data_IF_918734033247
#
_entry.id   IF_918734033247
#
_cell.length_a   1.000
_cell.length_b   1.000
_cell.length_c   1.000
_cell.angle_alpha   90.00
_cell.angle_beta   90.00
_cell.angle_gamma   90.00
#
_symmetry.space_group_name_H-M   'P 1'
#
loop_
_entity.id
_entity.type
_entity.pdbx_description
1 polymer ?
#
# COMPACT_ATOMS: atom_id res chain seq x y z
N UNK A 1 -48.02 -13.15 -10.68
CA UNK A 1 -46.28 -13.16 -10.22
C UNK A 1 -45.42 -12.12 -11.02
N UNK A 2 -45.09 -11.26 -10.50
CA UNK A 2 -44.36 -10.01 -10.90
C UNK A 2 -42.98 -10.61 -11.36
N UNK A 3 -42.42 -10.62 -12.75
CA UNK A 3 -40.82 -11.15 -12.81
C UNK A 3 -39.72 -10.35 -11.53
N UNK A 4 -38.67 -11.18 -11.19
CA UNK A 4 -38.03 -11.06 -10.08
C UNK A 4 -37.17 -9.18 -10.99
N UNK A 5 -37.12 -8.05 -10.60
CA UNK A 5 -36.74 -7.07 -10.87
C UNK A 5 -35.32 -7.20 -11.31
N UNK A 6 -34.59 -6.96 -12.35
CA UNK A 6 -33.19 -7.34 -12.35
C UNK A 6 -32.25 -5.76 -11.91
N UNK A 7 -30.88 -5.91 -11.04
CA UNK A 7 -30.61 -4.43 -10.65
C UNK A 7 -29.10 -5.21 -11.28
N UNK A 8 -28.65 -4.15 -12.04
CA UNK A 8 -27.31 -4.28 -12.65
C UNK A 8 -26.48 -3.24 -11.58
N UNK A 9 -25.06 -4.04 -10.81
CA UNK A 9 -24.03 -3.64 -10.06
C UNK A 9 -22.65 -3.29 -11.19
N UNK A 10 -22.83 -1.72 -11.66
CA UNK A 10 -21.66 -1.96 -12.29
C UNK A 10 -20.37 -1.93 -11.09
N UNK A 11 -18.78 -2.23 -11.15
CA UNK A 11 -17.95 -2.26 -10.30
C UNK A 11 -16.69 -1.37 -11.18
N UNK A 12 -16.26 -0.54 -11.22
CA UNK A 12 -15.05 0.04 -11.55
C UNK A 12 -14.01 0.40 -10.66
N UNK A 13 -12.93 -0.84 -11.15
CA UNK A 13 -11.95 -0.58 -10.07
C UNK A 13 -10.51 0.11 -10.74
N UNK A 14 -10.01 0.53 -10.10
CA UNK A 14 -8.49 1.20 -10.31
C UNK A 14 -7.54 -0.02 -10.96
N UNK A 15 -6.66 -0.22 -11.84
CA UNK A 15 -5.88 -1.27 -12.79
C UNK A 15 -4.63 -1.48 -11.26
N UNK A 16 -4.96 -2.83 -11.52
CA UNK A 16 -3.86 -3.24 -10.17
C UNK A 16 -4.47 -3.92 -9.19
N UNK A 17 -3.97 -3.56 -8.27
CA UNK A 17 -4.52 -4.71 -6.85
C UNK A 17 -6.11 -3.84 -6.86
N UNK A 18 -6.82 -3.13 -6.89
CA UNK A 18 -8.32 -2.65 -6.77
C UNK A 18 -8.89 -3.90 -7.59
N UNK A 19 -8.25 -4.22 -9.14
CA UNK A 19 -9.23 -4.74 -10.10
C UNK A 19 -8.83 -5.76 -10.10
N UNK A 20 -7.41 -6.71 -9.57
CA UNK A 20 -6.97 -8.15 -9.18
C UNK A 20 -8.17 -8.56 -7.80
N UNK A 21 -8.84 -7.69 -7.13
CA UNK A 21 -9.13 -8.41 -5.74
C UNK A 21 -10.90 -8.10 -6.13
N UNK A 22 -11.72 -7.35 -6.85
CA UNK A 22 -12.89 -7.41 -7.52
C UNK A 22 -12.88 -8.69 -8.35
N UNK A 23 -11.82 -9.07 -9.35
CA UNK A 23 -12.19 -9.70 -10.10
C UNK A 23 -12.21 -11.26 -9.23
N UNK A 24 -11.40 -11.56 -8.36
CA UNK A 24 -11.20 -12.66 -7.28
C UNK A 24 -13.05 -13.17 -6.56
N UNK A 25 -13.49 -12.02 -6.45
CA UNK A 25 -14.90 -12.12 -5.92
C UNK A 25 -15.85 -11.57 -6.46
N UNK A 26 -15.76 -11.35 -7.98
CA UNK A 26 -16.92 -10.79 -9.08
C UNK A 26 -17.80 -11.92 -9.15
N UNK A 27 -17.40 -13.40 -9.52
CA UNK A 27 -18.53 -13.85 -10.38
C UNK A 27 -19.07 -14.47 -8.84
N UNK A 28 -18.63 -14.38 -7.56
CA UNK A 28 -19.68 -14.87 -6.35
C UNK A 28 -20.40 -13.64 -5.58
N UNK A 29 -20.27 -12.54 -6.28
CA UNK A 29 -20.99 -11.72 -6.00
C UNK A 29 -22.80 -11.75 -6.25
N UNK A 30 -23.04 -11.92 -7.33
CA UNK A 30 -24.88 -12.08 -7.38
C UNK A 30 -25.22 -13.21 -6.43
N UNK A 31 -24.49 -14.35 -6.22
CA UNK A 31 -25.04 -14.88 -4.91
C UNK A 31 -25.03 -14.25 -3.53
N UNK A 32 -23.89 -13.62 -3.46
CA UNK A 32 -23.89 -12.46 -2.42
C UNK A 32 -25.25 -11.63 -2.02
N UNK A 33 -25.27 -10.97 -3.06
CA UNK A 33 -26.47 -10.25 -3.17
C UNK A 33 -27.68 -10.42 -2.74
N UNK A 34 -27.97 -11.45 -3.55
CA UNK A 34 -29.31 -11.90 -3.51
C UNK A 34 -29.21 -12.71 -2.07
N UNK A 35 -28.55 -13.20 -1.21
CA UNK A 35 -28.37 -13.88 -0.02
C UNK A 35 -28.36 -12.99 0.94
N UNK A 36 -27.20 -11.65 1.19
CA UNK A 36 -27.20 -10.49 1.91
C UNK A 36 -27.97 -9.23 1.59
N UNK A 37 -28.32 -8.84 0.58
CA UNK A 37 -28.65 -7.79 0.23
C UNK A 37 -30.23 -7.43 -0.07
N UNK A 38 -30.90 -8.59 -0.54
CA UNK A 38 -32.35 -9.12 -1.00
C UNK A 38 -32.78 -10.08 -2.50
N UNK A 39 -32.89 -11.42 -1.60
CA UNK A 39 -33.39 -12.18 -2.54
C UNK A 39 -34.65 -12.22 -3.22
N UNK A 40 -35.52 -10.85 -3.05
CA UNK A 40 -36.34 -10.58 -4.23
C UNK A 40 -35.78 -10.03 -5.56
N UNK A 41 -34.67 -9.65 -6.11
CA UNK A 41 -33.84 -9.20 -6.95
C UNK A 41 -33.09 -10.14 -7.35
N UNK A 42 -33.12 -10.04 -8.68
CA UNK A 42 -32.43 -10.41 -9.75
C UNK A 42 -31.21 -9.89 -9.87
N UNK A 43 -29.82 -10.27 -9.32
CA UNK A 43 -28.46 -9.28 -9.49
C UNK A 43 -27.41 -9.85 -10.89
N UNK A 44 -27.11 -8.61 -11.34
CA UNK A 44 -26.34 -8.54 -12.21
C UNK A 44 -24.96 -7.72 -11.79
N UNK A 45 -24.06 -8.64 -11.81
CA UNK A 45 -22.85 -7.94 -11.90
C UNK A 45 -21.57 -7.74 -12.90
N UNK A 46 -21.57 -6.39 -13.46
CA UNK A 46 -20.71 -6.03 -14.19
C UNK A 46 -19.42 -5.39 -13.91
N UNK A 47 -18.18 -5.59 -13.89
CA UNK A 47 -17.05 -5.01 -13.74
C UNK A 47 -15.76 -4.95 -14.56
N UNK A 48 -14.97 -3.34 -14.45
CA UNK A 48 -14.12 -3.33 -14.85
C UNK A 48 -12.93 -2.36 -15.02
N UNK A 49 -11.63 -2.30 -15.22
CA UNK A 49 -10.82 -1.77 -15.12
C UNK A 49 -10.22 -0.65 -15.74
N UNK A 50 -10.42 0.04 -15.10
CA UNK A 50 -10.22 1.54 -15.40
C UNK A 50 -9.05 2.19 -14.78
N UNK A 51 -8.61 3.29 -15.22
CA UNK A 51 -8.31 4.65 -14.60
C UNK A 51 -8.97 5.51 -14.39
N UNK A 52 -9.24 5.72 -12.82
CA UNK A 52 -10.69 6.53 -12.47
C UNK A 52 -9.90 8.22 -12.17
N UNK A 53 -10.76 9.17 -12.71
CA UNK A 53 -10.32 10.40 -13.08
C UNK A 53 -10.46 11.08 -11.85
N UNK A 54 -9.24 12.20 -11.79
CA UNK A 54 -9.16 12.83 -10.77
C UNK A 54 -9.64 14.51 -10.97
N UNK A 55 -10.30 14.87 -10.10
CA UNK A 55 -10.59 16.33 -10.57
C UNK A 55 -9.69 17.53 -9.74
N UNK A 56 -9.41 19.08 -10.08
CA UNK A 56 -8.39 19.59 -9.79
C UNK A 56 -8.00 19.31 -8.15
N UNK A 57 -9.04 18.54 -6.84
CA UNK A 57 -8.51 18.93 -5.88
C UNK A 57 -8.17 17.73 -5.48
N UNK A 58 -7.48 16.52 -6.99
CA UNK A 58 -6.93 15.05 -6.71
C UNK A 58 -8.24 13.76 -5.64
N UNK A 59 -9.41 14.64 -5.90
CA UNK A 59 -10.33 13.67 -5.80
C UNK A 59 -11.62 13.39 -6.89
N UNK A 60 -11.81 12.02 -6.74
CA UNK A 60 -12.51 11.30 -7.99
C UNK A 60 -14.21 11.75 -7.91
N UNK A 61 -14.32 12.07 -9.19
CA UNK A 61 -15.37 12.44 -9.36
C UNK A 61 -16.35 11.56 -9.24
N UNK A 62 -17.30 11.28 -8.37
CA UNK A 62 -18.11 10.19 -8.11
C UNK A 62 -19.51 10.47 -8.89
N UNK A 63 -20.08 11.56 -8.78
CA UNK A 63 -21.18 12.45 -9.41
C UNK A 63 -21.19 12.29 -11.26
N UNK A 64 -20.12 12.94 -11.13
CA UNK A 64 -19.88 13.01 -13.10
C UNK A 64 -19.63 11.43 -13.50
N UNK A 65 -18.87 10.77 -12.84
CA UNK A 65 -18.95 9.07 -12.93
C UNK A 65 -20.26 8.30 -13.48
N UNK A 66 -21.27 8.31 -12.23
CA UNK A 66 -22.45 7.60 -12.07
C UNK A 66 -22.94 8.49 -12.82
N UNK A 67 -23.55 9.57 -13.73
CA UNK A 67 -24.42 10.02 -14.16
C UNK A 67 -23.75 9.56 -15.67
N UNK A 68 -22.27 9.69 -16.24
CA UNK A 68 -21.64 8.93 -17.47
C UNK A 68 -21.81 7.46 -17.52
N UNK A 69 -21.81 6.70 -16.54
CA UNK A 69 -21.93 5.26 -16.71
C UNK A 69 -23.60 4.75 -16.76
N UNK A 70 -24.55 5.52 -16.33
CA UNK A 70 -25.97 5.26 -16.37
C UNK A 70 -26.40 5.74 -17.97
N UNK A 71 -25.67 6.93 -18.32
CA UNK A 71 -26.28 7.22 -19.48
C UNK A 71 -25.84 6.27 -20.82
N UNK A 72 -24.60 5.60 -20.41
CA UNK A 72 -23.92 4.92 -21.93
C UNK A 72 -23.87 2.96 -21.21
N UNK A 73 -23.77 2.58 -20.28
CA UNK A 73 -24.05 1.35 -19.68
C UNK A 73 -25.54 0.93 -19.28
N UNK A 74 -26.21 1.68 -18.94
CA UNK A 74 -27.26 1.19 -17.90
C UNK A 74 -27.03 0.78 -16.55
N UNK A 75 -26.32 0.66 -16.57
CA UNK A 75 -25.77 0.32 -14.94
C UNK A 75 -27.09 0.90 -13.81
N UNK A 76 -27.60 0.73 -12.35
CA UNK A 76 -28.79 1.13 -11.75
C UNK A 76 -27.72 1.52 -10.46
N UNK A 77 -26.75 0.77 -10.36
CA UNK A 77 -26.10 1.07 -8.90
C UNK A 77 -24.08 0.73 -9.96
N UNK A 78 -23.31 2.06 -9.38
CA UNK A 78 -22.00 2.42 -9.07
C UNK A 78 -21.31 2.37 -8.07
N UNK A 79 -20.07 1.25 -8.00
CA UNK A 79 -19.37 0.92 -7.16
C UNK A 79 -17.83 1.47 -7.70
N UNK A 80 -17.52 2.18 -7.44
CA UNK A 80 -15.86 3.01 -7.44
C UNK A 80 -14.46 1.97 -6.45
N UNK A 81 -13.84 1.54 -7.22
CA UNK A 81 -12.87 1.24 -6.14
C UNK A 81 -11.57 0.95 -6.52
N UNK A 82 -10.90 2.01 -5.31
CA UNK A 82 -9.71 2.76 -5.72
C UNK A 82 -8.21 2.48 -4.41
N UNK A 83 -7.22 2.38 -5.34
CA UNK A 83 -5.76 2.20 -4.42
C UNK A 83 -5.45 3.46 -3.74
N UNK A 84 -6.17 4.87 -4.45
CA UNK A 84 -6.30 6.36 -3.50
C UNK A 84 -6.77 6.30 -1.85
N UNK A 85 -5.82 6.66 -1.05
CA UNK A 85 -6.25 6.74 0.21
C UNK A 85 -7.18 8.12 0.44
N UNK A 86 -8.48 7.60 1.12
CA UNK A 86 -9.72 8.47 1.22
C UNK A 86 -9.24 9.35 2.20
N UNK A 87 -9.72 10.37 2.54
CA UNK A 87 -9.73 11.06 3.84
C UNK A 87 -10.87 11.90 3.83
N UNK A 88 -10.62 12.40 5.31
CA UNK A 88 -11.52 13.45 5.66
C UNK A 88 -11.31 14.41 6.67
N UNK A 89 -10.47 14.98 6.49
CA UNK A 89 -9.64 15.86 7.44
C UNK A 89 -8.29 14.93 8.11
N UNK A 90 -8.36 15.20 9.28
CA UNK A 90 -7.00 13.93 9.77
C UNK A 90 -8.05 12.47 9.86
N UNK A 91 -9.22 11.75 10.04
CA UNK A 91 -9.29 10.66 9.52
C UNK A 91 -9.62 10.03 8.27
N UNK A 92 -8.81 8.32 8.65
CA UNK A 92 -8.83 7.55 7.15
C UNK A 92 -10.67 7.64 6.68
N UNK A 93 -11.06 7.52 5.48
CA UNK A 93 -12.21 7.32 4.69
C UNK A 93 -12.13 5.86 4.50
N UNK A 94 -13.06 5.12 4.74
CA UNK A 94 -13.21 3.70 4.03
C UNK A 94 -14.16 3.47 2.60
N UNK A 95 -14.83 4.30 3.20
CA UNK A 95 -15.95 4.49 1.97
C UNK A 95 -16.76 6.41 1.45
N UNK A 96 -16.86 6.60 0.87
CA UNK A 96 -18.38 7.49 0.31
C UNK A 96 -18.83 6.60 -0.53
N UNK A 97 -20.71 7.41 -0.30
CA UNK A 97 -21.66 7.07 -0.63
C UNK A 97 -22.70 8.12 -1.10
N UNK A 98 -22.61 8.47 -1.91
CA UNK A 98 -23.47 9.24 -2.28
C UNK A 98 -24.93 8.60 -3.09
N UNK A 99 -26.38 8.25 -2.13
CA UNK A 99 -27.30 7.72 -2.34
C UNK A 99 -27.92 8.43 -3.38
N UNK A 100 -28.24 9.75 -3.72
CA UNK A 100 -28.90 10.12 -4.21
C UNK A 100 -28.44 10.03 -5.97
N UNK A 101 -27.33 9.61 -6.26
CA UNK A 101 -26.48 9.71 -7.34
C UNK A 101 -26.20 8.06 -7.12
N UNK A 102 -26.59 7.40 -6.33
CA UNK A 102 -26.37 5.80 -7.08
C UNK A 102 -25.27 5.47 -6.91
N UNK A 103 -24.19 5.84 -6.32
CA UNK A 103 -22.51 5.76 -6.52
C UNK A 103 -22.04 5.74 -5.32
N UNK A 104 -20.90 4.37 -4.81
CA UNK A 104 -19.93 4.62 -3.68
C UNK A 104 -18.86 4.73 -4.29
N UNK A 105 -17.79 4.99 -3.57
CA UNK A 105 -16.34 4.62 -3.74
C UNK A 105 -15.89 4.16 -2.70
N UNK A 106 -15.04 2.91 -2.88
CA UNK A 106 -14.22 2.05 -1.62
C UNK A 106 -12.73 2.58 -1.79
N UNK A 107 -12.08 2.96 -0.64
CA UNK A 107 -10.16 3.19 -0.74
C UNK A 107 -10.25 1.70 0.12
N UNK A 108 -9.70 1.23 -1.10
CA UNK A 108 -8.75 -0.17 -0.31
C UNK A 108 -7.84 0.03 0.56
N UNK A 109 -6.61 0.90 0.50
CA UNK A 109 -5.77 1.07 1.94
C UNK A 109 -6.26 1.28 3.00
N UNK A 110 -7.91 1.94 3.25
CA UNK A 110 -8.27 1.94 4.57
C UNK A 110 -9.00 1.11 4.53
N UNK A 111 -8.42 -0.36 4.39
CA UNK A 111 -9.42 -1.91 4.55
C UNK A 111 -8.04 -2.47 5.40
N UNK A 112 -6.96 -1.95 4.94
CA UNK A 112 -5.48 -2.43 5.60
C UNK A 112 -5.29 -3.37 5.03
N UNK A 113 -4.11 -4.41 5.22
CA UNK A 113 -3.16 -5.18 4.60
C UNK A 113 -3.91 -6.50 4.69
N UNK A 114 -4.60 -7.02 5.55
CA UNK A 114 -4.99 -8.49 5.77
C UNK A 114 -6.61 -8.55 5.65
N UNK A 115 -6.94 -9.79 5.04
CA UNK A 115 -8.11 -10.34 4.94
C UNK A 115 -9.07 -9.58 3.79
N UNK A 116 -8.26 -8.58 3.18
CA UNK A 116 -8.87 -7.56 2.07
C UNK A 116 -10.02 -8.03 1.30
N UNK A 117 -10.35 -9.02 1.01
CA UNK A 117 -10.45 -9.50 -0.20
C UNK A 117 -12.35 -9.81 0.48
N UNK A 118 -12.19 -10.12 1.85
CA UNK A 118 -13.63 -10.77 2.98
C UNK A 118 -14.03 -9.37 3.05
N UNK A 119 -13.06 -8.39 3.52
CA UNK A 119 -13.38 -6.97 3.98
C UNK A 119 -13.64 -6.22 2.61
N UNK A 120 -13.45 -6.47 1.45
CA UNK A 120 -13.96 -5.92 0.31
C UNK A 120 -15.19 -6.34 -0.26
N UNK A 121 -15.92 -7.60 -0.05
CA UNK A 121 -17.03 -8.03 -0.52
C UNK A 121 -17.79 -7.45 0.98
N UNK A 122 -17.55 -7.82 2.07
CA UNK A 122 -18.53 -7.63 3.44
C UNK A 122 -18.62 -5.76 2.83
N UNK A 123 -18.33 -4.66 2.62
CA UNK A 123 -17.99 -3.65 2.32
C UNK A 123 -18.95 -3.23 1.08
N UNK A 124 -18.87 -4.20 0.21
CA UNK A 124 -19.68 -4.22 -1.35
C UNK A 124 -21.23 -4.23 -0.60
N UNK A 125 -21.45 -5.52 -0.30
CA UNK A 125 -22.79 -5.69 0.60
C UNK A 125 -23.64 -4.86 1.22
N UNK A 126 -22.34 -3.86 2.15
CA UNK A 126 -23.36 -2.74 2.61
C UNK A 126 -23.53 -1.83 1.90
N UNK A 127 -22.62 -1.54 1.00
CA UNK A 127 -22.83 -0.32 0.13
C UNK A 127 -23.81 -0.32 -0.73
N UNK A 128 -23.74 -1.44 -1.80
CA UNK A 128 -25.23 -1.80 -2.64
C UNK A 128 -26.48 -1.96 -1.96
N UNK A 129 -26.22 -2.59 -0.28
CA UNK A 129 -27.76 -2.23 0.32
C UNK A 129 -28.24 -0.55 0.93
N UNK A 130 -26.92 0.10 0.86
CA UNK A 130 -27.19 1.72 1.48
C UNK A 130 -27.98 1.51 0.46
N UNK A 131 -27.22 1.84 -1.35
CA UNK A 131 -27.96 2.38 -2.86
C UNK A 131 -28.96 2.22 -2.92
N UNK A 132 -29.28 0.68 -2.75
CA UNK A 132 -30.31 0.26 -3.05
C UNK A 132 -31.71 1.06 -2.17
N UNK A 133 -31.76 1.54 -0.77
CA UNK A 133 -32.78 1.97 -0.76
C UNK A 133 -33.04 3.33 -0.93
N UNK A 134 -32.75 3.61 -2.20
CA UNK A 134 -32.73 5.26 -2.63
C UNK A 134 -34.12 4.50 -3.76
N UNK A 135 -33.94 3.41 -4.34
CA UNK A 135 -34.65 2.74 -5.37
C UNK A 135 -36.02 2.25 -4.92
N UNK A 136 -36.69 2.68 -3.59
CA UNK A 136 -37.97 2.41 -2.98
C UNK A 136 -38.25 0.44 -2.60
N UNK A 137 -37.40 0.27 -2.52
CA UNK A 137 -37.36 -1.97 -3.15
C UNK A 137 -37.35 -2.07 -1.47
N UNK A 138 -37.26 -1.66 -0.55
CA UNK A 138 -37.85 -1.96 0.77
C UNK A 138 -38.96 -1.12 1.42
N UNK A 139 -40.15 -1.29 1.72
CA UNK A 139 -41.22 -0.55 2.54
C UNK A 139 -40.97 -0.60 3.74
N UNK A 140 -41.10 0.18 4.45
CA UNK A 140 -41.07 0.03 6.20
C UNK A 140 -39.88 0.18 7.22
N UNK A 141 -39.88 1.04 7.81
CA UNK A 141 -39.21 1.27 8.92
C UNK A 141 -37.75 1.97 9.10
N UNK A 142 -37.81 3.43 9.22
CA UNK A 142 -36.86 4.32 9.09
C UNK A 142 -35.89 4.05 10.26
N UNK A 143 -34.54 3.48 9.84
CA UNK A 143 -33.63 3.97 10.75
C UNK A 143 -32.61 4.67 9.32
N UNK A 144 -31.69 6.19 9.31
CA UNK A 144 -31.33 6.20 8.60
C UNK A 144 -30.35 5.66 7.92
N UNK A 145 -29.54 5.94 6.70
CA UNK A 145 -28.35 4.85 5.43
C UNK A 145 -27.51 5.16 6.19
N UNK A 146 -27.20 6.03 7.04
CA UNK A 146 -26.15 6.55 7.84
C UNK A 146 -25.49 5.55 9.31
N UNK A 147 -27.04 5.03 10.01
CA UNK A 147 -27.19 4.50 10.90
C UNK A 147 -26.81 3.04 10.86
N UNK A 148 -27.32 2.72 9.82
CA UNK A 148 -26.99 1.07 9.35
C UNK A 148 -25.60 0.71 9.21
N UNK A 149 -24.77 2.11 8.43
CA UNK A 149 -23.31 2.11 8.50
C UNK A 149 -22.70 1.89 9.22
N UNK A 150 -23.04 2.60 10.39
CA UNK A 150 -22.36 2.27 11.95
C UNK A 150 -22.69 1.08 12.47
N UNK A 151 -23.34 0.18 12.80
CA UNK A 151 -23.92 -0.27 13.38
C UNK A 151 -22.55 -1.86 13.14
N UNK A 152 -21.96 -1.92 12.01
CA UNK A 152 -21.39 -3.21 11.40
C UNK A 152 -19.66 -3.06 11.07
N UNK A 153 -19.35 -1.81 11.38
CA UNK A 153 -17.96 -1.43 11.27
C UNK A 153 -17.08 -0.92 12.49
N UNK A 154 -15.84 -1.69 12.77
CA UNK A 154 -14.60 -1.25 14.35
C UNK A 154 -14.54 0.42 14.32
N UNK A 155 -14.94 1.17 15.46
CA UNK A 155 -15.79 2.12 15.32
C UNK A 155 -15.28 3.27 14.54
N UNK A 156 -16.20 3.91 13.56
CA UNK A 156 -16.38 4.49 12.39
C UNK A 156 -17.01 5.79 12.91
N UNK A 157 -16.91 7.05 12.55
CA UNK A 157 -17.33 8.59 12.85
C UNK A 157 -18.17 8.77 11.53
N UNK A 158 -19.37 8.52 10.70
CA UNK A 158 -19.51 9.51 10.01
C UNK A 158 -19.38 10.81 10.03
N UNK A 159 -18.84 11.53 8.97
CA UNK A 159 -18.85 12.42 8.56
C UNK A 159 -19.92 12.95 7.69
N UNK A 160 -20.78 13.98 7.65
CA UNK A 160 -21.46 14.69 6.61
C UNK A 160 -20.60 15.83 6.18
N UNK A 161 -20.67 15.86 4.58
CA UNK A 161 -19.76 16.95 4.27
C UNK A 161 -20.53 17.93 4.24
N UNK A 162 -20.46 18.79 5.05
CA UNK A 162 -21.10 20.30 4.60
C UNK A 162 -21.19 20.58 3.17
N UNK A 163 -20.09 20.64 2.25
CA UNK A 163 -19.66 20.94 1.30
C UNK A 163 -20.08 20.71 -0.12
N UNK A 164 -21.08 19.14 0.41
CA UNK A 164 -21.04 18.14 -0.72
C UNK A 164 -22.37 17.71 0.27
N UNK A 165 -23.82 17.94 -0.70
CA UNK A 165 -24.71 17.89 0.81
C UNK A 165 -25.61 16.72 0.49
N UNK A 166 -25.16 15.35 -0.20
CA UNK A 166 -25.65 14.56 -0.35
C UNK A 166 -24.25 13.26 0.42
N UNK A 167 -23.47 13.64 0.05
CA UNK A 167 -22.35 12.38 0.50
C UNK A 167 -22.05 12.16 1.85
N UNK A 168 -22.15 11.06 1.63
CA UNK A 168 -21.88 10.44 3.43
C UNK A 168 -20.35 9.17 3.63
N UNK A 169 -19.22 10.10 3.77
CA UNK A 169 -18.27 9.87 3.88
C UNK A 169 -18.44 8.68 5.77
N UNK A 170 -18.00 7.26 5.61
CA UNK A 170 -17.22 6.67 6.40
C UNK A 170 -15.77 6.49 7.02
N UNK A 171 -15.58 7.22 8.06
CA UNK A 171 -14.30 7.43 8.52
C UNK A 171 -13.42 6.76 9.90
N UNK A 172 -12.81 5.34 9.77
CA UNK A 172 -12.11 5.32 10.79
C UNK A 172 -11.90 5.82 12.07
N UNK A 173 -11.96 5.44 13.02
CA UNK A 173 -11.65 6.30 14.28
C UNK A 173 -10.99 5.74 14.92
N UNK A 174 -9.97 6.13 15.48
CA UNK A 174 -8.78 6.10 16.21
C UNK A 174 -7.36 5.61 15.80
N UNK A 175 -6.15 5.11 16.61
CA UNK A 175 -4.83 4.93 16.12
C UNK A 175 -5.06 3.55 15.08
N UNK A 176 -5.89 2.62 15.56
CA UNK A 176 -5.85 1.17 15.27
C UNK A 176 -6.10 1.75 13.55
N UNK A 177 -7.17 2.61 13.49
CA UNK A 177 -7.55 3.14 12.04
C UNK A 177 -6.82 3.66 10.95
N UNK A 178 -5.92 4.78 12.29
CA UNK A 178 -4.81 5.07 10.96
C UNK A 178 -3.51 4.22 11.15
N UNK A 179 -3.02 3.20 11.66
CA UNK A 179 -2.09 2.09 11.89
C UNK A 179 -2.82 1.16 10.40
N UNK A 180 -4.17 0.87 10.29
CA UNK A 180 -4.74 0.00 9.26
C UNK A 180 -4.46 0.77 7.98
N UNK A 181 -4.45 1.92 7.70
CA UNK A 181 -4.89 2.63 6.44
C UNK A 181 -2.98 2.62 6.33
N UNK A 182 -2.25 2.68 7.26
CA UNK A 182 -1.04 2.95 7.20
C UNK A 182 -0.54 1.70 6.54
N UNK A 183 -0.66 0.68 6.88
CA UNK A 183 -0.41 -1.00 6.80
C UNK A 183 -0.60 -1.10 5.12
N UNK A 184 -2.33 -0.69 4.98
CA UNK A 184 -2.68 -0.81 3.45
C UNK A 184 -1.86 -0.11 2.42
N UNK A 185 -1.58 1.41 2.37
CA UNK A 185 -0.41 1.93 1.77
C UNK A 185 0.56 1.08 1.70
N UNK A 186 1.21 0.28 2.84
CA UNK A 186 2.52 -0.07 2.66
C UNK A 186 2.48 -1.21 1.45
N UNK A 187 1.59 -2.19 2.23
CA UNK A 187 0.79 -2.95 0.98
C UNK A 187 0.51 -2.96 -0.82
N UNK A 188 0.27 -1.73 -0.62
CA UNK A 188 -0.02 -1.13 -1.83
C UNK A 188 1.64 -0.76 -2.77
N UNK A 189 2.34 -0.53 -2.15
CA UNK A 189 3.49 0.09 -2.28
C UNK A 189 4.27 -1.22 -2.71
N UNK A 190 3.94 -2.34 -2.52
CA UNK A 190 4.58 -3.97 -2.87
C UNK A 190 5.94 -3.54 -2.45
N UNK A 191 6.47 -3.64 -1.33
CA UNK A 191 7.43 -3.56 -0.60
C UNK A 191 9.17 -4.16 -1.77
N UNK A 192 8.32 -6.21 -1.41
CA UNK A 192 9.76 -6.89 -1.87
C UNK A 192 9.87 -7.00 -3.51
N UNK A 193 9.36 -5.85 -4.26
CA UNK A 193 9.52 -5.68 -5.49
C UNK A 193 10.62 -4.84 -5.65
N UNK A 194 10.98 -4.33 -4.66
CA UNK A 194 12.38 -3.42 -4.62
C UNK A 194 13.54 -4.26 -4.92
N UNK A 195 14.24 -5.34 -4.05
CA UNK A 195 14.72 -6.32 -4.53
C UNK A 195 15.02 -6.43 -5.79
N UNK A 196 14.54 -7.10 -7.02
CA UNK A 196 14.78 -7.03 -8.36
C UNK A 196 15.07 -6.01 -8.42
N UNK A 197 14.83 -4.99 -8.24
CA UNK A 197 14.91 -3.44 -9.33
C UNK A 197 16.40 -2.53 -8.80
N UNK A 198 16.75 -3.35 -7.70
CA UNK A 198 17.89 -2.74 -7.08
C UNK A 198 18.89 -3.62 -7.63
N UNK A 199 19.22 -4.16 -8.67
CA UNK A 199 20.66 -5.14 -9.03
C UNK A 199 21.37 -4.92 -9.24
N UNK A 200 22.03 -3.93 -9.29
CA UNK A 200 23.26 -3.16 -9.42
C UNK A 200 24.05 -2.48 -7.75
N UNK A 201 23.12 -2.29 -6.85
CA UNK A 201 22.80 -2.00 -5.65
C UNK A 201 23.05 -3.30 -4.55
N UNK A 202 22.43 -4.57 -5.40
CA UNK A 202 22.55 -5.81 -4.54
C UNK A 202 23.82 -6.62 -5.19
N UNK A 203 24.24 -6.20 -6.46
CA UNK A 203 25.54 -6.87 -6.67
C UNK A 203 26.51 -6.21 -5.64
N UNK A 204 26.13 -5.30 -5.81
CA UNK A 204 27.70 -4.32 -4.84
C UNK A 204 27.79 -4.77 -3.75
N UNK A 205 26.79 -4.70 -2.77
CA UNK A 205 26.60 -5.70 -1.44
C UNK A 205 26.99 -6.59 -1.23
N UNK A 206 26.21 -7.71 -2.17
CA UNK A 206 27.06 -8.81 -2.61
C UNK A 206 28.39 -8.84 -2.66
N UNK A 207 29.27 -8.54 -3.57
CA UNK A 207 30.79 -8.49 -3.66
C UNK A 207 31.27 -8.27 -2.57
N UNK A 208 31.07 -7.04 -1.69
CA UNK A 208 31.47 -6.72 -0.67
C UNK A 208 31.03 -7.39 0.41
N UNK A 209 30.36 -7.76 0.49
CA UNK A 209 29.69 -9.13 1.42
C UNK A 209 30.97 -9.98 1.40
N UNK A 210 30.93 -10.31 0.30
CA UNK A 210 32.06 -11.84 -0.41
C UNK A 210 33.53 -11.73 -0.09
N UNK A 211 33.69 -10.25 -0.12
CA UNK A 211 34.84 -10.08 0.35
C UNK A 211 34.91 -10.04 1.74
N UNK A 212 34.46 -9.56 2.73
CA UNK A 212 34.49 -10.08 4.07
C UNK A 212 34.07 -10.98 4.49
N UNK A 213 33.53 -11.55 3.85
CA UNK A 213 33.60 -13.82 4.21
C UNK A 213 35.03 -14.13 4.17
N UNK A 214 35.81 -13.91 2.61
CA UNK A 214 37.05 -14.39 2.57
C UNK A 214 38.14 -13.95 3.56
N UNK A 215 38.13 -12.91 4.02
CA UNK A 215 38.68 -11.54 4.55
C UNK A 215 39.38 -11.88 6.35
N UNK A 216 40.12 -12.94 6.62
CA UNK A 216 40.36 -13.22 8.25
C UNK A 216 40.14 -11.85 9.35
N UNK A 217 40.64 -10.31 8.83
CA UNK A 217 40.43 -9.35 9.65
C UNK A 217 38.74 -8.75 10.23
N UNK A 218 38.00 -9.41 8.98
CA UNK A 218 36.20 -9.60 9.41
C UNK A 218 35.92 -10.89 10.18
N UNK A 219 36.72 -11.68 10.33
CA UNK A 219 36.41 -12.76 11.42
C UNK A 219 36.85 -12.41 12.31
N UNK A 220 37.94 -12.19 12.98
CA UNK A 220 38.36 -11.21 14.09
C UNK A 220 37.49 -10.65 14.53
N UNK A 221 37.21 -9.20 13.99
CA UNK A 221 36.44 -8.25 14.07
C UNK A 221 34.69 -9.07 14.37
N UNK A 222 34.43 -9.67 14.27
CA UNK A 222 32.86 -9.78 13.94
C UNK A 222 32.91 -11.07 15.42
N UNK A 223 33.60 -11.58 15.58
CA UNK A 223 33.85 -12.67 16.56
C UNK A 223 33.95 -11.41 17.96
N UNK A 224 34.77 -10.70 17.87
CA UNK A 224 35.10 -9.25 18.82
C UNK A 224 33.89 -8.85 18.92
N UNK A 225 32.99 -8.40 18.51
CA UNK A 225 31.42 -8.17 18.61
C UNK A 225 30.35 -8.43 19.78
N UNK A 226 29.93 -7.95 20.30
CA UNK A 226 28.63 -8.83 20.62
C UNK A 226 27.82 -9.14 19.43
N UNK A 227 26.61 -9.98 19.94
CA UNK A 227 25.20 -10.14 18.54
C UNK A 227 24.40 -8.58 19.16
N UNK A 228 24.34 -7.81 20.31
CA UNK A 228 23.95 -6.85 20.73
C UNK A 228 24.47 -5.44 19.72
N UNK A 229 25.70 -5.55 19.85
CA UNK A 229 26.51 -4.43 18.98
C UNK A 229 26.16 -5.20 17.37
N UNK A 230 26.19 -5.89 16.62
CA UNK A 230 25.76 -6.47 15.47
C UNK A 230 24.23 -6.08 15.33
N UNK A 231 23.35 -6.78 16.04
CA UNK A 231 21.80 -5.98 16.06
C UNK A 231 22.20 -4.60 15.50
N UNK A 232 22.66 -3.68 16.34
CA UNK A 232 22.52 -2.24 16.32
C UNK A 232 23.16 -1.89 15.40
N UNK A 233 24.33 -2.40 14.54
CA UNK A 233 25.27 -1.97 13.38
C UNK A 233 23.94 -2.05 12.11
N UNK A 234 23.62 -3.39 12.13
CA UNK A 234 21.94 -4.00 11.23
C UNK A 234 21.05 -2.95 11.44
N UNK A 235 20.84 -2.64 12.20
CA UNK A 235 19.34 -1.33 12.38
C UNK A 235 20.39 0.21 11.72
N UNK A 236 21.28 0.30 11.53
CA UNK A 236 21.68 1.48 11.65
C UNK A 236 21.99 1.36 9.82
N UNK A 237 22.45 0.17 9.30
CA UNK A 237 22.61 -0.18 8.58
C UNK A 237 21.08 0.32 7.17
N UNK A 238 20.21 -0.39 7.94
CA UNK A 238 18.84 -0.76 7.03
C UNK A 238 18.43 0.94 7.06
N UNK A 239 18.26 1.83 8.62
CA UNK A 239 18.11 3.22 8.31
C UNK A 239 19.04 4.01 7.27
N UNK A 240 20.14 3.83 7.58
CA UNK A 240 21.29 4.42 6.39
C UNK A 240 20.78 4.89 5.05
N UNK A 241 20.67 2.78 4.55
CA UNK A 241 19.94 2.78 3.22
C UNK A 241 18.52 3.46 2.79
N UNK A 242 17.74 3.22 4.20
CA UNK A 242 16.08 3.38 3.81
C UNK A 242 16.43 5.04 3.33
N UNK A 243 17.27 5.58 3.84
CA UNK A 243 17.32 7.21 4.34
C UNK A 243 17.90 7.43 2.72
N UNK A 244 19.30 7.19 2.50
CA UNK A 244 19.49 7.02 0.99
C UNK A 244 18.61 7.08 0.36
N UNK A 245 17.76 5.71 0.01
CA UNK A 245 16.68 5.31 -0.94
C UNK A 245 15.88 6.45 -1.25
N UNK A 246 15.46 7.18 0.16
CA UNK A 246 14.52 8.26 -0.13
C UNK A 246 14.97 9.71 -0.14
N UNK A 247 16.58 9.45 -0.24
CA UNK A 247 17.06 11.27 -0.25
C UNK A 247 17.44 11.45 -1.91
N UNK A 248 17.96 10.40 -1.81
CA UNK A 248 18.71 9.93 -3.48
C UNK A 248 17.69 10.04 -4.91
N UNK A 249 16.39 9.17 -4.10
CA UNK A 249 15.46 9.19 -5.65
C UNK A 249 13.99 10.43 -5.11
N UNK A 250 14.25 11.23 -4.38
CA UNK A 250 13.50 12.23 -4.70
C UNK A 250 12.36 11.83 -3.79
N UNK A 251 12.52 11.32 -2.92
CA UNK A 251 10.72 10.62 -3.03
C UNK A 251 9.78 10.76 -1.63
N UNK A 252 10.57 12.21 -1.04
CA UNK A 252 10.18 12.91 -0.04
C UNK A 252 9.29 14.07 -0.60
N UNK A 253 7.87 13.68 -0.56
CA UNK A 253 7.13 14.99 -0.77
C UNK A 253 6.82 16.34 0.06
N UNK A 254 7.24 17.63 -0.72
CA UNK A 254 7.02 18.66 0.51
C UNK A 254 6.18 19.41 0.08
N UNK A 255 5.33 19.63 1.29
CA UNK A 255 3.96 20.22 0.99
C UNK A 255 3.67 21.53 1.23
N UNK A 256 3.19 22.78 0.29
CA UNK A 256 2.97 23.74 -0.32
C UNK A 256 1.93 24.58 0.72
N UNK A 257 1.15 23.74 1.54
CA UNK A 257 0.62 24.18 2.68
C UNK A 257 0.21 23.45 4.01
N UNK A 258 -0.33 24.30 5.39
CA UNK A 258 -0.65 23.38 6.25
C UNK A 258 -1.76 22.28 6.64
N UNK A 259 -2.48 22.23 5.61
CA UNK A 259 -3.73 20.89 5.52
C UNK A 259 -3.05 19.91 4.91
N UNK A 260 -1.87 20.19 3.98
CA UNK A 260 -1.17 19.48 3.17
C UNK A 260 -0.33 18.65 4.04
N UNK A 261 0.27 19.42 4.90
CA UNK A 261 1.58 18.58 5.55
C UNK A 261 1.05 17.75 6.35
N UNK A 262 -0.22 17.41 6.65
CA UNK A 262 -0.59 16.39 7.59
C UNK A 262 -1.10 15.16 6.71
N UNK A 263 -1.34 15.33 5.42
CA UNK A 263 -1.12 14.34 4.46
C UNK A 263 -0.21 13.80 3.90
N UNK A 264 0.73 14.88 2.96
CA UNK A 264 2.11 14.43 3.07
C UNK A 264 3.00 13.73 3.84
N UNK A 265 3.21 14.26 5.78
CA UNK A 265 3.54 12.94 6.26
C UNK A 265 3.10 12.20 6.45
N UNK A 266 1.62 11.54 6.25
CA UNK A 266 1.74 10.15 6.40
C UNK A 266 1.87 9.02 5.23
N UNK A 267 1.99 9.81 3.92
CA UNK A 267 2.60 9.79 2.98
C UNK A 267 4.45 9.19 3.11
N UNK A 268 4.84 9.98 2.77
CA UNK A 268 5.81 10.00 3.52
C UNK A 268 6.56 9.11 4.60
N UNK A 269 5.71 8.77 6.00
CA UNK A 269 5.76 7.77 6.91
C UNK A 269 5.66 6.25 6.37
N UNK A 270 4.64 6.48 5.28
CA UNK A 270 4.54 4.94 4.47
C UNK A 270 5.07 4.31 3.28
N UNK A 271 5.87 5.69 2.76
CA UNK A 271 7.04 5.71 1.87
C UNK A 271 7.87 5.46 2.90
N UNK A 272 8.63 5.58 3.82
CA UNK A 272 9.24 5.25 4.74
C UNK A 272 9.43 3.93 5.19
N UNK A 273 7.86 3.49 5.90
CA UNK A 273 7.98 2.42 6.35
C UNK A 273 8.22 1.23 5.24
N UNK A 274 7.86 1.76 3.64
CA UNK A 274 7.64 0.75 3.02
C UNK A 274 8.88 0.37 2.23
N UNK A 275 10.07 1.22 2.21
CA UNK A 275 11.42 1.57 1.46
C UNK A 275 12.06 0.33 2.73
N UNK A 276 12.16 0.89 4.13
CA UNK A 276 12.60 -0.12 5.32
C UNK A 276 12.27 -1.60 5.61
N UNK A 277 10.96 -1.68 5.19
CA UNK A 277 10.68 -3.40 4.97
C UNK A 277 11.48 -4.04 3.62
N UNK A 278 11.22 -3.47 2.31
CA UNK A 278 12.06 -3.54 1.47
C UNK A 278 13.76 -3.77 1.49
N UNK A 279 14.42 -2.74 1.83
CA UNK A 279 15.56 -3.20 2.46
C UNK A 279 15.78 -3.98 3.55
N UNK A 280 14.57 -4.22 5.07
CA UNK A 280 15.11 -5.49 5.32
C UNK A 280 15.01 -6.67 4.69
N UNK A 281 13.93 -6.50 3.75
CA UNK A 281 13.92 -7.82 2.48
C UNK A 281 15.19 -8.09 1.83
N UNK A 282 15.52 -7.58 1.53
CA UNK A 282 16.95 -7.24 0.98
C UNK A 282 18.24 -7.86 1.63
N UNK A 283 17.79 -7.24 3.13
CA UNK A 283 19.22 -7.50 3.89
C UNK A 283 19.04 -9.16 4.14
N UNK A 284 17.39 -9.86 4.49
CA UNK A 284 17.15 -10.94 4.70
C UNK A 284 18.02 -12.24 3.75
N UNK A 285 17.51 -11.64 2.34
CA UNK A 285 18.30 -12.15 0.85
C UNK A 285 19.64 -12.25 0.79
N UNK A 286 20.36 -11.27 1.31
CA UNK A 286 21.77 -11.16 1.02
C UNK A 286 22.28 -11.75 2.32
N UNK A 287 21.81 -11.73 3.56
CA UNK A 287 21.97 -12.57 4.70
C UNK A 287 22.40 -14.21 4.53
N UNK A 288 21.09 -14.90 3.62
CA UNK A 288 20.79 -16.16 3.54
C UNK A 288 21.91 -16.47 2.55
N UNK A 289 22.02 -15.64 1.20
CA UNK A 289 23.22 -15.97 0.64
C UNK A 289 24.64 -16.18 1.12
N UNK A 290 24.90 -15.01 1.56
CA UNK A 290 26.27 -15.20 2.42
C UNK A 290 26.34 -15.72 3.51
N UNK A 291 25.26 -16.43 4.05
CA UNK A 291 25.60 -17.50 5.31
C UNK A 291 25.53 -19.13 4.15
N UNK A 292 25.22 -19.29 2.98
CA UNK A 292 25.37 -20.41 2.40
C UNK A 292 27.18 -20.00 1.61
N UNK A 293 27.37 -19.08 1.20
CA UNK A 293 29.07 -19.13 0.52
C UNK A 293 29.93 -19.12 2.03
N UNK A 294 29.59 -18.38 2.97
CA UNK A 294 30.44 -18.69 4.50
C UNK A 294 30.95 -20.20 4.14
N UNK A 295 29.21 -21.32 4.61
CA UNK A 295 29.39 -22.48 4.93
C UNK A 295 30.37 -23.23 3.74
N UNK A 296 30.30 -22.63 2.77
CA UNK A 296 30.46 -23.53 1.44
C UNK A 296 32.33 -23.04 1.84
N UNK A 297 32.39 -22.01 1.61
CA UNK A 297 34.29 -21.62 1.68
C UNK A 297 34.82 -21.19 2.62
N UNK A 298 34.19 -21.36 4.24
CA UNK A 298 35.38 -21.13 4.97
C UNK A 298 34.98 -22.96 6.06
N UNK A 299 36.20 -24.00 5.84
CA UNK A 299 36.42 -24.73 7.00
C UNK A 299 36.47 -24.59 8.32
N UNK A 300 35.40 -25.47 9.10
CA UNK A 300 35.40 -25.31 10.46
C UNK A 300 36.46 -24.93 11.51
N UNK A 301 37.62 -26.34 10.67
CA UNK A 301 39.00 -26.49 11.25
C UNK A 301 40.03 -25.14 10.87
N UNK A 302 40.02 -24.60 9.65
CA UNK A 302 41.01 -23.28 9.62
C UNK A 302 40.32 -22.05 10.71
N UNK A 303 38.86 -22.16 10.74
CA UNK A 303 38.33 -20.29 11.16
C UNK A 303 38.66 -20.96 12.82
N UNK A 304 38.02 -21.78 12.98
CA UNK A 304 38.73 -22.26 14.79
C UNK A 304 40.10 -21.77 14.89
N UNK A 305 40.91 -22.80 13.97
CA UNK A 305 42.88 -22.36 13.72
C UNK A 305 43.20 -20.56 13.63
N UNK A 306 42.33 -19.52 13.25
CA UNK A 306 42.34 -18.27 12.67
C UNK A 306 41.80 -17.13 14.18
N UNK A 307 40.79 -17.99 14.88
CA UNK A 307 39.93 -17.32 16.03
C UNK A 307 40.71 -17.83 17.07
N UNK A 308 41.23 -19.06 17.33
CA UNK A 308 41.62 -19.89 18.47
C UNK A 308 40.86 -20.07 19.42
N UNK A 309 40.22 -20.57 19.42
CA UNK A 309 38.85 -21.42 20.12
C UNK A 309 37.96 -21.75 19.10
N UNK A 310 37.01 -22.82 19.65
CA UNK A 310 36.09 -23.82 19.15
C UNK A 310 35.14 -22.62 18.29
N UNK A 311 34.84 -23.41 17.03
CA UNK A 311 33.67 -22.31 16.04
C UNK A 311 32.21 -23.33 15.98
N UNK A 312 31.39 -22.25 16.11
CA UNK A 312 30.26 -23.46 15.67
C UNK A 312 29.04 -22.16 15.27
N UNK A 313 28.01 -23.25 14.98
CA UNK A 313 26.98 -22.02 14.25
C UNK A 313 26.65 -20.11 14.43
N UNK A 314 26.98 -19.69 15.38
CA UNK A 314 26.65 -18.85 16.03
C UNK A 314 28.04 -17.81 15.56
N UNK A 315 29.14 -18.44 15.41
CA UNK A 315 30.42 -17.64 14.85
C UNK A 315 29.94 -17.20 13.17
N UNK A 316 29.33 -18.60 12.59
CA UNK A 316 28.76 -18.22 11.24
C UNK A 316 28.15 -17.08 11.49
N UNK A 317 26.91 -16.77 12.02
CA UNK A 317 26.06 -15.98 12.11
C UNK A 317 26.41 -14.69 12.36
N UNK A 318 27.46 -14.58 13.03
CA UNK A 318 27.94 -13.32 13.72
C UNK A 318 28.92 -12.84 12.54
N UNK A 319 29.61 -13.83 11.88
CA UNK A 319 30.50 -13.00 10.77
C UNK A 319 29.61 -12.78 9.55
N UNK A 320 28.33 -13.46 9.28
CA UNK A 320 27.46 -12.86 7.91
C UNK A 320 27.15 -11.82 8.27
N UNK A 321 26.78 -11.63 9.45
CA UNK A 321 25.93 -10.42 10.06
C UNK A 321 26.48 -9.61 9.82
N UNK A 322 27.53 -9.44 10.14
CA UNK A 322 28.64 -8.10 9.74
C UNK A 322 29.10 -8.04 8.56
N UNK A 323 29.41 -9.11 7.52
CA UNK A 323 29.72 -8.90 6.46
C UNK A 323 28.40 -8.32 5.67
N UNK A 324 26.64 -9.14 6.17
CA UNK A 324 25.71 -8.33 5.23
C UNK A 324 25.48 -6.79 5.17
N UNK A 325 25.61 -6.14 6.55
CA UNK A 325 25.71 -5.08 6.97
C UNK A 325 26.13 -4.03 6.10
N UNK A 326 28.15 -4.64 6.57
CA UNK A 326 28.77 -3.94 5.82
C UNK A 326 28.51 -3.51 4.32
N UNK A 327 28.18 -4.69 3.51
CA UNK A 327 28.09 -4.79 2.30
C UNK A 327 26.62 -4.18 1.81
N UNK A 328 25.55 -3.83 2.72
CA UNK A 328 24.19 -3.06 2.60
C UNK A 328 24.57 -1.40 2.15
N UNK A 329 25.80 -0.99 3.01
CA UNK A 329 26.07 0.67 3.29
C UNK A 329 27.16 0.41 1.82
N UNK A 330 27.75 -0.26 1.35
CA UNK A 330 28.61 -0.12 0.60
C UNK A 330 27.82 -0.65 -1.61
N UNK A 331 26.52 -0.92 -1.38
CA UNK A 331 25.46 -1.03 -2.09
C UNK A 331 24.45 0.13 -2.34
N UNK A 332 24.45 1.20 -1.40
CA UNK A 332 24.09 2.00 -1.44
C UNK A 332 24.75 2.88 -2.10
N UNK A 333 25.89 2.98 -1.90
CA UNK A 333 26.73 3.89 -3.09
C UNK A 333 27.02 2.77 -4.41
N UNK A 334 27.01 1.88 -4.46
CA UNK A 334 26.66 1.22 -6.51
C UNK A 334 25.34 1.17 -6.30
N UNK A 335 24.35 1.76 -6.18
CA UNK A 335 23.11 2.19 -6.37
C UNK A 335 23.22 3.70 -6.99
N UNK A 336 24.33 4.38 -6.72
CA UNK A 336 23.92 5.97 -7.36
C UNK A 336 24.52 5.94 -9.10
N UNK A 337 24.22 4.20 -9.64
CA UNK A 337 23.88 4.64 -11.19
C UNK A 337 23.03 3.67 -11.97
N UNK A 338 22.08 3.50 -10.64
CA UNK A 338 20.40 3.18 -11.02
C UNK A 338 19.54 4.07 -11.08
N UNK A 339 18.85 4.11 -12.66
CA UNK A 339 17.98 5.22 -13.27
C UNK A 339 17.20 5.40 -12.13
N UNK A 340 16.70 6.58 -11.68
CA UNK A 340 15.99 7.12 -10.50
C UNK A 340 14.17 6.28 -11.09
N UNK A 341 13.67 6.26 -12.00
CA UNK A 341 12.54 6.06 -12.51
C UNK A 341 12.24 4.43 -12.48
N UNK A 342 13.44 4.17 -12.19
CA UNK A 342 13.28 2.36 -12.12
C UNK A 342 13.33 2.39 -10.54
N UNK A 343 13.72 3.07 -9.62
CA UNK A 343 13.69 2.88 -8.76
C UNK A 343 11.99 3.33 -7.70
N UNK A 344 11.63 4.64 -8.38
CA UNK A 344 10.31 4.81 -7.88
C UNK A 344 9.37 4.37 -8.41
N UNK A 345 9.43 3.30 -9.82
CA UNK A 345 8.32 1.81 -10.05
C UNK A 345 8.87 0.90 -9.60
N UNK A 346 9.53 0.82 -8.64
CA UNK A 346 9.57 -0.69 -7.75
C UNK A 346 9.05 -0.13 -6.44
N UNK A 347 8.97 1.68 -5.76
CA UNK A 347 8.53 1.77 -4.82
C UNK A 347 6.67 1.94 -4.36
N UNK A 348 6.80 2.64 -5.49
CA UNK A 348 5.19 2.90 -5.31
C UNK A 348 3.95 2.64 -5.89
N UNK A 349 2.83 2.33 -5.53
CA UNK A 349 1.66 1.75 -6.31
C UNK A 349 1.55 2.69 -7.40
N UNK A 350 0.29 2.29 -8.49
CA UNK A 350 0.22 3.68 -10.03
C UNK A 350 -0.36 4.68 -9.87
N UNK A 351 -1.00 4.53 -8.68
CA UNK A 351 -2.22 5.84 -8.44
C UNK A 351 -0.81 6.88 -7.47
N UNK A 352 0.16 6.62 -6.92
CA UNK A 352 0.70 7.22 -6.07
C UNK A 352 1.65 8.05 -7.33
N UNK A 353 2.22 7.35 -7.77
CA UNK A 353 3.02 8.15 -8.62
C UNK A 353 2.70 9.52 -9.61
N UNK A 354 1.33 9.01 -10.21
CA UNK A 354 0.51 9.82 -11.12
C UNK A 354 0.26 10.73 -10.32
N UNK A 355 -0.14 11.26 -9.09
CA UNK A 355 -0.29 11.92 -8.20
C UNK A 355 1.46 12.98 -7.95
N UNK A 356 2.26 12.29 -7.56
CA UNK A 356 3.39 12.85 -7.38
C UNK A 356 4.09 13.31 -8.96
N UNK A 357 3.70 12.71 -9.97
CA UNK A 357 3.89 13.08 -11.09
C UNK A 357 2.80 15.22 -11.66
N UNK A 358 1.82 14.64 -11.41
CA UNK A 358 1.36 16.00 -11.05
C UNK A 358 1.50 17.19 -10.03
N UNK A 359 1.81 16.64 -9.10
CA UNK A 359 2.20 17.94 -7.89
C UNK A 359 3.62 18.19 -8.58
N UNK A 360 4.33 17.57 -9.42
CA UNK A 360 5.63 18.58 -10.12
C UNK A 360 5.29 18.91 -10.98
N UNK A 361 4.43 18.36 -11.75
CA UNK A 361 4.29 19.80 -13.14
C UNK A 361 3.07 20.53 -12.47
N UNK A 362 2.85 20.62 -11.41
CA UNK A 362 1.94 21.91 -11.01
C UNK A 362 2.85 22.92 -10.42
N UNK A 363 3.98 22.20 -9.71
CA UNK A 363 5.15 23.10 -9.25
C UNK A 363 6.03 23.27 -10.31
N UNK A 364 6.38 23.15 -11.64
CA UNK A 364 6.77 23.33 -12.59
C UNK A 364 6.58 24.69 -13.69
N UNK A 365 4.91 24.46 -13.25
CA UNK A 365 3.85 25.34 -14.15
C UNK A 365 4.01 26.36 -13.09
N UNK A 366 4.06 26.65 -11.79
CA UNK A 366 4.21 27.90 -10.68
C UNK A 366 5.94 28.10 -10.59
N UNK A 367 6.76 27.65 -10.95
CA UNK A 367 8.24 27.69 -11.44
C UNK A 367 8.50 28.80 -12.68
N UNK A 368 7.86 27.96 -13.71
CA UNK A 368 7.92 29.44 -14.70
C UNK A 368 6.68 30.44 -14.86
N UNK A 369 5.91 30.58 -14.09
CA UNK A 369 5.01 31.65 -13.86
C UNK A 369 5.88 32.93 -13.07
N UNK A 370 6.73 32.53 -12.55
CA UNK A 370 7.36 33.43 -11.23
C UNK A 370 8.91 33.95 -11.77
N UNK A 371 9.61 33.13 -13.77
CA UNK A 371 10.58 33.36 -14.27
C UNK A 371 10.03 34.22 -15.45
#
# INVERSE_FOLDING_TARGET
MDAPREVTVGVLADEGLPHQVIRSIAEELPDTFASLVSGRTRWRVEHDAVQLPLDEDGDIPMRTLSEQHRRHRGWDLLVLVTDLPQRAGTRPVVAGVDVEEGVALISLPALGAVLVRRRVRALLVRVVRSLLSRSGIDGEHDVGPAERLREALVPTKLLTDQRRSSTTRVALVGLRGRLRLLAGMVRDNRPWRLVPHLAGATAAAAGTAAYGIITSSFWKLADALPSLRLAAIMVVTVLIMTVWLTVYNHLWDRPSGSTERRTALLYNVSTATTLAIGVTCMYAVLFVLALLAAAVLIDSGYFAQALGHRVGVGTYLNLVWLCTSVGIVAGALGSSLEDEETVRSATYGRRERERQERHRRAGEDRGSAKS
#
